data_IF_534986962445
#
_entry.id   IF_534986962445
#
_cell.length_a   1.000
_cell.length_b   1.000
_cell.length_c   1.000
_cell.angle_alpha   90.00
_cell.angle_beta   90.00
_cell.angle_gamma   90.00
#
_symmetry.space_group_name_H-M   'P 1'
#
loop_
_entity.id
_entity.type
_entity.pdbx_description
1 polymer ?
#
# COMPACT_ATOMS: atom_id res chain seq x y z
N UNK A 1 24.55 61.89 47.58
CA UNK A 1 24.00 62.00 46.68
C UNK A 1 24.28 60.58 46.04
N UNK A 2 23.78 59.38 45.43
CA UNK A 2 24.39 58.69 45.02
C UNK A 2 23.76 58.76 43.43
N UNK A 3 24.91 58.70 42.08
CA UNK A 3 24.28 58.87 41.00
C UNK A 3 23.93 56.94 40.81
N UNK A 4 22.64 57.20 39.82
CA UNK A 4 21.72 56.36 39.05
C UNK A 4 23.11 55.49 37.72
N UNK A 5 23.18 54.53 37.48
CA UNK A 5 23.90 54.01 36.46
C UNK A 5 22.79 53.93 35.02
N UNK A 6 23.52 54.36 34.16
CA UNK A 6 22.72 54.35 32.77
C UNK A 6 22.59 53.12 32.38
N UNK A 7 21.51 52.69 32.11
CA UNK A 7 20.95 50.96 31.31
C UNK A 7 21.56 51.01 29.97
N UNK A 8 22.27 49.65 29.64
CA UNK A 8 22.87 49.49 28.47
C UNK A 8 21.99 49.50 27.33
N UNK A 9 21.80 50.28 26.15
CA UNK A 9 21.18 50.42 25.03
C UNK A 9 21.52 49.07 24.16
N UNK A 10 20.17 47.70 24.49
CA UNK A 10 20.16 46.49 23.85
C UNK A 10 19.21 46.63 22.65
N UNK A 11 18.91 47.62 21.71
CA UNK A 11 18.06 47.68 20.82
C UNK A 11 18.76 47.68 19.64
N UNK A 12 20.22 47.99 19.61
CA UNK A 12 20.92 48.51 18.32
C UNK A 12 21.75 46.80 17.27
N UNK A 13 21.37 45.82 18.14
CA UNK A 13 22.03 44.88 17.85
C UNK A 13 20.95 43.93 16.54
N UNK A 14 19.59 43.94 17.57
CA UNK A 14 18.08 43.36 16.76
C UNK A 14 17.68 43.84 15.54
N UNK A 15 18.51 44.63 14.74
CA UNK A 15 18.09 45.12 13.21
C UNK A 15 19.07 44.47 12.34
N UNK A 16 20.35 44.61 12.14
CA UNK A 16 20.96 43.15 12.08
C UNK A 16 20.64 41.92 11.89
N UNK A 17 20.26 41.17 12.79
CA UNK A 17 20.17 40.30 13.09
C UNK A 17 18.88 39.86 12.27
N UNK A 18 17.67 40.80 12.54
CA UNK A 18 16.88 40.22 11.38
C UNK A 18 16.97 39.88 10.11
N UNK A 19 17.29 41.63 9.65
CA UNK A 19 18.12 41.48 8.06
C UNK A 19 18.94 40.05 7.68
N UNK A 20 19.91 39.19 8.30
CA UNK A 20 20.30 38.09 7.86
C UNK A 20 19.19 36.96 8.06
N UNK A 21 18.51 36.69 9.24
CA UNK A 21 17.58 36.16 8.90
C UNK A 21 16.65 36.13 8.13
N UNK A 22 16.02 37.51 7.72
CA UNK A 22 15.13 37.54 6.31
C UNK A 22 15.52 37.14 5.20
N UNK A 23 17.38 37.37 4.94
CA UNK A 23 17.71 36.70 3.82
C UNK A 23 17.90 35.46 3.70
N UNK A 24 18.08 34.56 4.66
CA UNK A 24 18.63 32.99 4.63
C UNK A 24 16.99 32.78 4.55
N UNK A 25 16.20 33.24 5.15
CA UNK A 25 14.61 32.64 4.85
C UNK A 25 14.40 32.92 3.02
N UNK A 26 14.15 33.52 2.81
CA UNK A 26 14.42 34.06 1.04
C UNK A 26 15.14 33.34 -0.03
N UNK A 27 16.28 33.35 0.63
CA UNK A 27 17.42 32.90 -0.45
C UNK A 27 17.69 31.40 -0.38
N UNK A 28 17.11 30.52 0.73
CA UNK A 28 16.88 29.27 1.04
C UNK A 28 15.74 28.64 0.40
N UNK A 29 14.59 29.69 0.29
CA UNK A 29 13.26 29.35 -0.02
C UNK A 29 13.48 29.23 -1.85
N UNK A 30 14.32 30.15 -1.66
CA UNK A 30 14.13 30.06 -3.83
C UNK A 30 15.45 29.17 -4.51
N UNK A 31 16.15 29.29 -3.43
CA UNK A 31 17.23 27.27 -3.95
C UNK A 31 16.52 26.27 -3.78
N UNK A 32 15.63 25.64 -2.70
CA UNK A 32 14.73 24.90 -2.46
C UNK A 32 13.54 24.57 -3.80
N UNK A 33 13.14 25.88 -4.22
CA UNK A 33 12.21 26.19 -5.28
C UNK A 33 13.00 25.68 -6.69
N UNK A 34 14.11 25.98 -7.02
CA UNK A 34 14.69 25.21 -8.55
C UNK A 34 14.65 23.72 -7.80
N UNK A 35 15.55 23.00 -6.72
CA UNK A 35 15.99 22.17 -6.53
C UNK A 35 14.38 20.91 -6.77
N UNK A 36 13.75 21.78 -5.90
CA UNK A 36 12.13 20.54 -6.56
C UNK A 36 11.49 21.16 -7.84
N UNK A 37 11.58 22.06 -8.65
CA UNK A 37 11.22 22.29 -9.96
C UNK A 37 11.35 20.75 -10.68
N UNK A 38 10.20 20.29 -10.87
CA UNK A 38 10.57 18.84 -12.09
C UNK A 38 10.89 19.53 -13.08
N UNK A 39 11.47 18.65 -13.40
CA UNK A 39 12.14 18.91 -15.35
C UNK A 39 10.71 19.13 -16.30
N UNK A 40 10.73 19.86 -17.07
CA UNK A 40 10.01 20.15 -17.53
C UNK A 40 9.81 19.33 -18.97
N UNK A 41 9.37 18.23 -18.79
CA UNK A 41 9.23 16.88 -19.85
C UNK A 41 9.88 17.31 -21.30
N UNK A 42 10.56 17.30 -21.95
CA UNK A 42 11.89 17.23 -23.27
C UNK A 42 10.67 15.85 -23.36
N UNK A 43 10.06 16.21 -24.73
CA UNK A 43 9.56 15.49 -25.74
C UNK A 43 10.73 14.76 -25.84
N UNK A 44 10.76 13.52 -25.45
CA UNK A 44 11.41 12.26 -25.86
C UNK A 44 10.58 11.55 -26.29
N UNK A 45 10.28 10.71 -27.36
CA UNK A 45 9.36 9.73 -27.90
C UNK A 45 9.74 8.08 -27.34
N UNK A 46 9.95 8.11 -26.12
CA UNK A 46 9.82 6.76 -25.67
C UNK A 46 8.65 6.24 -25.22
N UNK A 47 7.04 5.91 -25.28
CA UNK A 47 6.14 5.38 -24.95
C UNK A 47 6.18 4.44 -23.72
N UNK A 48 6.87 5.43 -22.66
CA UNK A 48 6.52 4.77 -21.53
C UNK A 48 5.33 4.37 -20.83
N UNK A 49 4.29 3.86 -21.51
CA UNK A 49 3.24 3.50 -20.49
C UNK A 49 2.80 3.36 -19.33
N UNK A 50 2.54 4.74 -18.78
CA UNK A 50 2.29 4.84 -17.72
C UNK A 50 0.91 4.34 -17.75
N UNK A 51 1.18 2.89 -16.74
CA UNK A 51 -0.22 2.48 -16.47
C UNK A 51 -1.45 3.18 -15.74
N UNK A 52 -1.73 4.38 -16.01
CA UNK A 52 -2.31 4.79 -15.19
C UNK A 52 -3.61 3.48 -14.83
N UNK A 53 -3.74 3.60 -13.94
CA UNK A 53 -4.79 2.95 -13.34
C UNK A 53 -6.40 3.57 -14.40
N UNK A 54 -6.27 2.60 -15.10
CA UNK A 54 -7.66 3.34 -16.03
C UNK A 54 -8.94 1.92 -15.21
N UNK A 55 -9.48 2.85 -14.06
CA UNK A 55 -10.67 2.25 -14.23
C UNK A 55 -11.46 1.39 -14.71
N UNK A 56 -11.45 0.06 -14.62
CA UNK A 56 -12.40 -0.99 -15.57
C UNK A 56 -13.95 -0.19 -15.79
N UNK A 57 -14.30 -0.41 -17.19
CA UNK A 57 -15.90 -0.16 -16.89
C UNK A 57 -16.56 -1.03 -15.96
N UNK A 58 -17.45 -0.90 -15.19
CA UNK A 58 -18.45 -2.33 -14.37
C UNK A 58 -18.45 -3.62 -14.96
N UNK A 59 -18.57 -3.60 -16.03
CA UNK A 59 -18.72 -5.02 -16.71
C UNK A 59 -17.36 -6.00 -17.18
N UNK A 60 -16.46 -5.29 -16.96
CA UNK A 60 -15.38 -5.52 -16.77
C UNK A 60 -14.62 -6.04 -15.37
N UNK A 61 -15.38 -5.38 -14.43
CA UNK A 61 -14.70 -5.84 -13.00
C UNK A 61 -15.30 -6.74 -12.64
N UNK A 62 -14.29 -7.55 -11.96
CA UNK A 62 -13.32 -7.63 -10.84
C UNK A 62 -11.56 -6.98 -12.26
N UNK A 63 -11.24 -7.97 -12.96
CA UNK A 63 -10.54 -7.88 -13.89
C UNK A 63 -9.99 -9.23 -14.29
N UNK A 64 -8.69 -8.96 -14.73
CA UNK A 64 -7.90 -9.98 -15.04
C UNK A 64 -7.39 -10.49 -13.50
N UNK A 65 -7.74 -11.92 -13.15
CA UNK A 65 -7.68 -12.69 -12.31
C UNK A 65 -5.83 -13.12 -11.30
N UNK A 66 -5.30 -12.73 -12.97
CA UNK A 66 -4.04 -12.25 -12.32
C UNK A 66 -2.91 -11.89 -11.98
N UNK A 67 -2.33 -12.27 -11.27
CA UNK A 67 -1.19 -11.67 -10.04
C UNK A 67 -0.05 -11.18 -11.06
N UNK A 68 -0.33 -9.82 -10.41
CA UNK A 68 1.16 -8.57 -11.88
C UNK A 68 1.77 -7.86 -10.23
N UNK A 69 3.02 -7.55 -10.59
CA UNK A 69 3.80 -6.85 -9.74
C UNK A 69 4.26 -6.15 -10.49
N UNK A 70 4.50 -4.60 -9.77
CA UNK A 70 5.53 -2.97 -10.19
C UNK A 70 6.57 -3.73 -10.15
N UNK A 71 7.62 -3.12 -11.29
CA UNK A 71 8.83 -3.40 -11.34
C UNK A 71 10.12 -3.43 -10.00
N UNK A 72 9.47 -2.51 -8.96
CA UNK A 72 10.30 -2.56 -7.58
C UNK A 72 9.59 -3.93 -6.77
N UNK A 73 8.59 -4.68 -6.76
CA UNK A 73 8.24 -5.71 -6.67
C UNK A 73 8.81 -6.74 -6.89
N UNK A 74 8.62 -6.79 -8.15
CA UNK A 74 9.48 -7.65 -9.14
C UNK A 74 10.83 -8.25 -8.82
N UNK A 75 11.76 -6.86 -8.65
CA UNK A 75 13.04 -7.18 -8.28
C UNK A 75 13.25 -7.77 -6.62
N UNK A 76 12.48 -8.27 -6.00
CA UNK A 76 12.88 -8.61 -4.68
C UNK A 76 13.33 -9.93 -4.90
N UNK A 77 14.30 -10.43 -4.34
CA UNK A 77 14.60 -12.18 -4.03
C UNK A 77 13.48 -13.15 -3.92
N UNK A 78 12.85 -12.55 -2.89
CA UNK A 78 11.67 -13.93 -3.10
C UNK A 78 10.43 -13.32 -4.03
N UNK A 79 10.29 -12.44 -4.87
CA UNK A 79 9.60 -12.15 -5.56
C UNK A 79 8.55 -13.47 -6.67
N UNK A 80 9.19 -14.36 -6.68
CA UNK A 80 8.44 -15.52 -7.49
C UNK A 80 7.60 -16.25 -6.68
N UNK A 81 8.34 -16.19 -5.35
CA UNK A 81 7.60 -17.33 -4.06
C UNK A 81 6.37 -16.40 -3.59
N UNK A 82 6.44 -15.26 -3.72
CA UNK A 82 5.23 -14.14 -3.25
C UNK A 82 4.04 -14.44 -4.66
N UNK A 83 4.93 -14.07 -5.77
CA UNK A 83 3.75 -14.42 -6.75
C UNK A 83 3.10 -15.65 -6.41
N UNK A 84 3.65 -16.68 -6.84
CA UNK A 84 3.12 -18.12 -6.92
C UNK A 84 2.41 -18.16 -5.69
N UNK A 85 2.51 -17.52 -4.18
CA UNK A 85 1.83 -17.94 -2.84
C UNK A 85 0.18 -17.03 -3.17
N UNK A 86 0.09 -15.49 -3.74
CA UNK A 86 -0.78 -14.70 -3.90
C UNK A 86 -1.70 -15.46 -4.83
N UNK A 87 -1.03 -15.90 -6.29
CA UNK A 87 -1.92 -16.29 -7.39
C UNK A 87 -2.81 -17.80 -6.67
N UNK A 88 -2.05 -18.45 -5.90
CA UNK A 88 -2.81 -20.05 -5.39
C UNK A 88 -3.78 -18.98 -4.18
N UNK A 89 -3.21 -18.24 -3.64
CA UNK A 89 -4.27 -17.49 -2.35
C UNK A 89 -5.59 -16.96 -3.38
N UNK A 90 -5.31 -16.52 -4.03
CA UNK A 90 -6.64 -15.70 -5.07
C UNK A 90 -7.57 -16.62 -5.85
N UNK A 91 -6.87 -17.61 -6.47
CA UNK A 91 -7.12 -18.84 -7.25
C UNK A 91 -8.21 -19.60 -6.44
N UNK A 92 -7.57 -19.73 -4.84
CA UNK A 92 -8.29 -20.55 -3.82
C UNK A 92 -9.91 -19.89 -3.95
N UNK A 93 -10.01 -19.02 -3.52
CA UNK A 93 -11.48 -17.96 -3.23
C UNK A 93 -12.19 -18.18 -4.60
N UNK A 94 -11.29 -17.55 -5.81
CA UNK A 94 -12.31 -17.84 -7.20
C UNK A 94 -13.20 -19.14 -7.16
N UNK A 95 -12.25 -19.81 -7.62
CA UNK A 95 -12.89 -21.33 -7.07
C UNK A 95 -13.14 -21.65 -6.04
N UNK A 96 -13.58 -21.17 -4.88
CA UNK A 96 -14.21 -21.57 -3.62
C UNK A 96 -13.82 -22.92 -3.32
N UNK A 97 -11.67 -22.61 -3.50
CA UNK A 97 -11.56 -24.13 -2.73
C UNK A 97 -10.87 -23.60 -1.85
N UNK A 98 -11.62 -24.50 -0.38
CA UNK A 98 -10.64 -24.17 0.86
C UNK A 98 -9.71 -24.99 0.87
N UNK A 99 -9.59 -26.13 0.37
CA UNK A 99 -8.50 -27.16 0.80
C UNK A 99 -7.21 -26.41 0.37
N UNK A 100 -7.51 -25.57 -1.17
CA UNK A 100 -6.32 -25.08 -1.51
C UNK A 100 -5.84 -23.99 -0.93
N UNK A 101 -6.86 -23.12 -0.73
CA UNK A 101 -6.45 -22.17 0.53
C UNK A 101 -5.81 -22.43 1.83
N UNK A 102 -6.17 -23.42 2.40
CA UNK A 102 -5.74 -23.65 3.21
C UNK A 102 -4.09 -24.16 3.36
N UNK A 103 -3.50 -24.26 1.86
CA UNK A 103 -2.09 -24.47 1.44
C UNK A 103 -1.67 -23.23 1.34
N UNK A 104 -2.39 -21.80 1.47
CA UNK A 104 -1.77 -20.52 1.00
C UNK A 104 -1.40 -19.57 2.25
N UNK A 105 -1.94 -20.23 3.47
CA UNK A 105 -2.05 -19.81 4.82
C UNK A 105 -1.70 -20.38 5.77
N UNK A 106 -0.51 -19.78 7.02
CA UNK A 106 -0.61 -20.22 8.53
C UNK A 106 -1.20 -21.51 8.78
N UNK A 107 -0.30 -22.26 8.99
CA UNK A 107 -1.46 -23.41 9.73
C UNK A 107 -2.15 -22.93 10.99
N UNK A 108 -1.97 -21.61 11.81
CA UNK A 108 -2.64 -20.74 12.83
C UNK A 108 -3.91 -20.40 12.02
N UNK A 109 -3.55 -19.59 10.88
CA UNK A 109 -4.72 -19.12 10.41
C UNK A 109 -5.53 -19.78 9.76
N UNK A 110 -5.16 -21.27 9.08
CA UNK A 110 -5.95 -22.19 8.80
C UNK A 110 -6.97 -23.02 9.83
N UNK A 111 -6.49 -22.53 10.79
CA UNK A 111 -7.37 -23.70 12.27
C UNK A 111 -8.51 -22.74 12.70
N UNK A 112 -7.63 -20.96 12.59
CA UNK A 112 -8.47 -20.09 12.57
C UNK A 112 -10.34 -20.35 12.02
N UNK A 113 -10.21 -20.95 11.02
CA UNK A 113 -11.78 -20.54 9.86
C UNK A 113 -11.66 -21.90 9.86
N UNK A 114 -12.72 -22.09 9.90
CA UNK A 114 -13.43 -23.19 9.51
C UNK A 114 -13.95 -23.62 7.94
N UNK A 115 -14.16 -24.52 7.45
CA UNK A 115 -14.99 -24.54 6.12
C UNK A 115 -16.07 -23.78 5.71
N UNK A 116 -17.13 -24.27 6.63
CA UNK A 116 -18.19 -23.70 6.45
C UNK A 116 -18.20 -21.27 6.18
N UNK A 117 -17.55 -21.18 7.89
CA UNK A 117 -17.37 -20.01 7.55
C UNK A 117 -16.83 -19.35 6.35
N UNK A 118 -15.29 -19.84 6.44
CA UNK A 118 -14.77 -19.75 4.88
C UNK A 118 -15.74 -19.56 4.09
N UNK A 119 -16.43 -20.44 3.48
CA UNK A 119 -17.22 -20.79 2.42
C UNK A 119 -18.02 -19.32 2.21
N UNK A 120 -18.78 -19.49 3.46
CA UNK A 120 -19.74 -18.18 3.54
C UNK A 120 -19.04 -16.75 3.67
N UNK A 121 -17.99 -16.70 4.07
CA UNK A 121 -17.19 -15.45 3.45
C UNK A 121 -17.13 -15.24 1.87
N UNK A 122 -16.38 -16.25 1.17
CA UNK A 122 -16.37 -16.25 0.00
C UNK A 122 -17.51 -16.52 -0.96
N UNK A 123 -18.22 -16.28 -0.50
CA UNK A 123 -19.48 -17.52 -1.05
C UNK A 123 -20.20 -16.61 -2.85
N UNK A 124 -19.85 -15.07 -2.58
CA UNK A 124 -20.42 -14.51 -3.99
C UNK A 124 -18.89 -14.09 -4.40
N UNK A 125 -18.07 -13.87 -3.99
CA UNK A 125 -17.10 -13.13 -3.74
C UNK A 125 -16.17 -13.25 -5.38
N UNK A 126 -15.44 -12.65 -6.27
CA UNK A 126 -13.89 -12.86 -7.57
C UNK A 126 -13.37 -11.40 -7.16
N UNK A 127 -12.50 -12.12 -7.32
CA UNK A 127 -10.95 -11.35 -7.10
C UNK A 127 -10.58 -11.26 -8.94
N UNK A 128 -10.10 -9.87 -8.63
CA UNK A 128 -9.12 -9.73 -10.21
C UNK A 128 -8.56 -8.22 -9.75
N UNK A 129 -7.35 -8.18 -10.80
CA UNK A 129 -7.00 -6.89 -10.89
C UNK A 129 -6.03 -6.78 -9.93
N UNK A 130 -5.12 -7.72 -9.71
CA UNK A 130 -4.34 -7.89 -8.50
C UNK A 130 -3.04 -7.44 -8.97
N UNK A 131 -2.32 -6.34 -7.99
CA UNK A 131 -1.27 -6.15 -8.30
C UNK A 131 -0.29 -5.77 -6.93
N UNK A 132 0.98 -6.38 -6.85
CA UNK A 132 1.22 -6.34 -6.02
C UNK A 132 2.42 -5.17 -5.82
N UNK A 133 2.55 -4.09 -5.17
CA UNK A 133 3.44 -2.49 -5.59
C UNK A 133 4.66 -2.93 -4.64
N UNK A 134 4.88 -3.76 -3.56
CA UNK A 134 5.67 -3.84 -3.19
C UNK A 134 6.24 -4.95 -1.91
N UNK A 135 7.30 -5.65 -1.72
CA UNK A 135 7.28 -6.81 -1.30
C UNK A 135 8.87 -6.02 0.11
N UNK A 136 8.90 -6.01 1.41
CA UNK A 136 9.41 -5.91 2.41
C UNK A 136 9.42 -6.94 3.19
N UNK A 137 11.25 -7.01 3.56
CA UNK A 137 11.46 -7.61 4.15
C UNK A 137 11.52 -7.07 6.15
N UNK A 138 11.19 -7.99 6.78
CA UNK A 138 11.58 -7.46 7.74
C UNK A 138 12.38 -7.96 8.98
N UNK A 139 12.51 -7.04 9.82
CA UNK A 139 14.08 -7.99 10.43
C UNK A 139 13.84 -9.18 11.33
N UNK A 140 12.94 -9.34 11.63
CA UNK A 140 12.57 -11.10 12.29
C UNK A 140 12.41 -12.21 11.28
N UNK A 141 13.01 -11.81 9.77
CA UNK A 141 12.97 -12.85 9.12
C UNK A 141 11.58 -12.99 8.19
N UNK A 142 10.31 -12.36 8.74
CA UNK A 142 9.13 -12.41 8.05
C UNK A 142 9.66 -11.81 6.69
N UNK A 143 7.83 -11.54 5.75
CA UNK A 143 7.85 -10.53 4.62
C UNK A 143 6.92 -9.71 5.16
N UNK A 144 6.27 -8.75 4.36
CA UNK A 144 5.02 -7.85 4.11
C UNK A 144 4.90 -7.53 2.79
N UNK A 145 3.90 -7.77 2.34
CA UNK A 145 3.36 -7.58 1.00
C UNK A 145 2.47 -6.12 0.58
N UNK A 146 2.56 -5.21 0.15
CA UNK A 146 1.60 -4.34 0.21
C UNK A 146 0.68 -4.65 -1.52
N UNK A 147 -0.49 -4.75 -1.57
CA UNK A 147 -1.01 -5.48 -2.63
C UNK A 147 -2.51 -4.04 -3.05
N UNK A 148 -2.92 -4.07 -4.22
CA UNK A 148 -4.07 -4.14 -4.31
C UNK A 148 -4.59 -4.68 -5.25
N UNK A 149 -6.46 -4.85 -5.21
CA UNK A 149 -7.27 -5.37 -5.87
C UNK A 149 -8.45 -5.06 -5.57
N UNK A 150 -9.44 -5.67 -6.89
CA UNK A 150 -10.94 -5.25 -6.88
C UNK A 150 -11.48 -6.37 -6.76
N UNK A 151 -12.56 -7.02 -5.67
CA UNK A 151 -13.39 -7.67 -5.43
C UNK A 151 -14.96 -7.31 -5.92
N UNK A 152 -15.48 -8.40 -6.77
CA UNK A 152 -16.88 -8.12 -7.05
C UNK A 152 -17.41 -8.72 -6.00
N UNK A 153 -18.94 -8.67 -5.36
CA UNK A 153 -19.70 -9.71 -4.64
C UNK A 153 -21.16 -9.29 -4.38
N UNK A 154 -22.15 -9.94 -4.13
CA UNK A 154 -23.22 -9.77 -3.62
C UNK A 154 -23.44 -8.08 -2.46
N UNK A 155 -23.66 -7.26 -2.51
CA UNK A 155 -23.75 -6.11 -1.61
C UNK A 155 -23.88 -6.72 -0.07
N UNK A 156 -24.98 -7.56 0.05
CA UNK A 156 -24.59 -7.91 1.58
C UNK A 156 -23.59 -8.95 1.79
N UNK A 157 -22.56 -8.89 0.85
CA UNK A 157 -21.10 -10.01 1.19
C UNK A 157 -20.05 -8.97 1.50
N UNK A 158 -20.37 -7.77 0.76
CA UNK A 158 -18.83 -6.59 1.29
C UNK A 158 -18.69 -6.67 2.52
N UNK A 159 -17.83 -5.54 2.37
CA UNK A 159 -17.50 -4.75 3.79
C UNK A 159 -19.19 -4.21 4.44
N UNK A 160 -18.77 -4.12 5.93
CA UNK A 160 -20.19 -3.85 7.18
C UNK A 160 -20.47 -2.28 6.77
N UNK A 161 -19.14 -1.70 6.36
CA UNK A 161 -19.37 -0.43 6.15
C UNK A 161 -18.60 0.21 4.78
N UNK A 162 -19.23 -1.12 3.80
CA UNK A 162 -19.30 -0.42 2.55
C UNK A 162 -19.60 -2.03 1.66
N UNK A 163 -21.44 -2.01 1.68
CA UNK A 163 -22.19 -2.68 1.19
C UNK A 163 -21.70 -2.20 -0.26
N UNK A 164 -20.99 -2.63 -1.06
CA UNK A 164 -21.06 -2.49 -2.80
C UNK A 164 -20.69 -3.79 -3.38
N UNK A 165 -21.45 -3.98 -4.44
CA UNK A 165 -21.24 -4.89 -5.49
C UNK A 165 -19.46 -5.05 -6.09
N UNK A 166 -19.00 -3.81 -5.95
CA UNK A 166 -17.34 -3.62 -6.72
C UNK A 166 -16.69 -2.87 -5.23
N UNK A 167 -15.73 -4.04 -4.63
CA UNK A 167 -14.43 -2.54 -4.16
C UNK A 167 -13.28 -2.91 -4.28
N UNK A 168 -12.72 -1.93 -3.99
CA UNK A 168 -11.22 -1.72 -4.38
C UNK A 168 -10.65 -1.85 -2.89
N UNK A 169 -9.31 -2.72 -3.19
CA UNK A 169 -8.53 -3.19 -1.71
C UNK A 169 -7.11 -2.44 -1.95
N UNK A 170 -6.49 -2.11 -0.66
CA UNK A 170 -5.37 -2.07 -0.43
C UNK A 170 -4.77 -2.41 0.73
N UNK A 171 -4.09 -3.51 0.79
CA UNK A 171 -4.19 -4.25 1.89
C UNK A 171 -2.19 -4.54 2.57
N UNK A 172 -1.57 -4.68 3.25
CA UNK A 172 -0.32 -4.92 3.79
C UNK A 172 -0.40 -6.60 4.61
N UNK A 173 -0.16 -7.64 3.52
CA UNK A 173 -0.51 -8.73 3.86
C UNK A 173 1.07 -9.45 4.84
N UNK A 174 1.05 -9.41 5.60
CA UNK A 174 1.96 -10.36 6.47
C UNK A 174 2.14 -11.75 6.36
N UNK A 175 3.87 -12.21 5.72
CA UNK A 175 4.10 -13.38 5.64
C UNK A 175 5.26 -14.22 6.24
N UNK A 176 4.85 -15.19 6.67
CA UNK A 176 6.41 -15.93 7.14
C UNK A 176 6.37 -17.27 6.60
N UNK A 177 7.56 -18.09 6.53
CA UNK A 177 8.04 -19.16 6.39
C UNK A 177 7.52 -20.48 7.21
N UNK A 178 6.90 -21.06 6.60
CA UNK A 178 6.28 -22.42 6.92
C UNK A 178 6.76 -23.73 6.26
N UNK A 179 7.59 -24.27 7.00
CA UNK A 179 8.61 -25.37 6.13
C UNK A 179 8.92 -25.37 4.93
N UNK A 180 9.73 -23.76 4.49
CA UNK A 180 10.30 -23.91 3.57
C UNK A 180 9.43 -22.95 2.78
N UNK A 181 8.33 -22.59 2.81
CA UNK A 181 7.38 -21.99 1.71
C UNK A 181 6.67 -20.71 2.74
N UNK A 182 6.33 -19.55 1.98
CA UNK A 182 5.97 -18.41 2.63
C UNK A 182 4.55 -19.35 2.21
N UNK A 183 4.21 -18.47 3.72
CA UNK A 183 2.54 -18.42 4.14
C UNK A 183 2.01 -17.15 4.28
N UNK A 184 0.76 -16.83 3.94
CA UNK A 184 0.30 -15.61 4.36
C UNK A 184 -0.46 -15.54 6.00
N UNK A 185 0.35 -14.91 6.58
CA UNK A 185 -0.11 -15.00 7.93
C UNK A 185 -1.60 -14.08 7.95
N UNK A 186 -2.37 -13.78 9.53
CA UNK A 186 -3.22 -13.32 10.26
C UNK A 186 -2.64 -11.25 9.99
N UNK A 187 -3.39 -10.98 9.75
CA UNK A 187 -3.71 -9.30 9.63
C UNK A 187 -3.63 -9.12 11.17
N UNK A 188 -2.71 -8.60 12.01
CA UNK A 188 -2.32 -7.94 12.96
C UNK A 188 -3.86 -7.66 13.42
N UNK A 189 -4.23 -7.43 14.57
CA UNK A 189 -5.49 -7.22 15.36
C UNK A 189 -5.58 -5.35 15.41
N UNK A 190 -6.23 -4.72 15.08
CA UNK A 190 -6.57 -3.20 14.85
C UNK A 190 -6.10 -2.69 13.84
N UNK A 191 -5.88 -3.77 13.24
CA UNK A 191 -5.52 -3.24 11.40
C UNK A 191 -6.78 -2.55 10.76
N UNK A 192 -6.65 -1.84 10.19
CA UNK A 192 -7.71 -1.69 8.91
C UNK A 192 -7.64 -1.42 7.83
N UNK A 193 -8.19 -2.75 7.07
CA UNK A 193 -8.07 -2.36 5.66
C UNK A 193 -8.77 -1.55 5.06
N UNK A 194 -7.63 -0.93 4.02
CA UNK A 194 -8.14 0.05 3.22
C UNK A 194 -8.72 0.03 2.48
N UNK A 195 -9.74 0.08 2.10
CA UNK A 195 -10.91 -0.11 0.73
C UNK A 195 -12.23 1.15 0.27
N UNK A 196 -12.75 1.63 -0.73
CA UNK A 196 -13.05 1.92 -1.23
C UNK A 196 -14.06 1.34 -2.70
N UNK A 197 -15.11 2.08 -2.62
CA UNK A 197 -15.81 1.81 -4.07
C UNK A 197 -15.26 1.72 -5.25
N UNK A 198 -16.05 0.68 -6.16
CA UNK A 198 -15.25 0.81 -7.66
C UNK A 198 -15.71 2.61 -8.00
N UNK A 199 -14.81 2.77 -8.95
CA UNK A 199 -15.08 4.10 -9.62
C UNK A 199 -15.32 3.83 -11.35
#
# INVERSE_FOLDING_TARGET
MPASPLAPARGRWLVPALIVVVSLTVGGGLLAREVYRKPDAAADTGVIATRTSQSLAPEQQPGSPVVEMTPDAAAHPHADGVRALLQNYFDAINARNYELWKTTVTKLRAQAKSKVEWEADYRSTKDGSILVYRIEAMGDGTLQSLIGFTSTQDPQDGPVDLQEPCVRWHLTLPMVLENGMWKLDAIPAGTTPMHERCT
#
